data_IF_636846256511
#
_entry.id   IF_636846256511
#
_cell.length_a   1.000
_cell.length_b   1.000
_cell.length_c   1.000
_cell.angle_alpha   90.00
_cell.angle_beta   90.00
_cell.angle_gamma   90.00
#
_symmetry.space_group_name_H-M   'P 1'
#
loop_
_entity.id
_entity.type
_entity.pdbx_description
1 polymer ?
#
# COMPACT_ATOMS: atom_id res chain seq x y z
N UNK A 1 -18.08 -27.37 11.21
CA UNK A 1 -17.36 -25.79 10.50
C UNK A 1 -16.26 -25.39 9.56
N UNK A 2 -15.33 -26.32 10.25
CA UNK A 2 -13.86 -26.22 9.33
C UNK A 2 -14.02 -26.90 7.98
N UNK A 3 -15.05 -28.41 7.57
CA UNK A 3 -15.18 -28.51 6.41
C UNK A 3 -15.84 -27.84 5.65
N UNK A 4 -17.02 -27.22 6.31
CA UNK A 4 -17.47 -26.63 5.34
C UNK A 4 -16.60 -24.97 4.41
N UNK A 5 -16.18 -24.63 5.56
CA UNK A 5 -15.07 -23.53 5.61
C UNK A 5 -13.90 -23.92 3.98
N UNK A 6 -13.25 -25.43 3.99
CA UNK A 6 -12.36 -25.90 3.25
C UNK A 6 -13.45 -25.52 1.98
N UNK A 7 -14.76 -26.29 1.88
CA UNK A 7 -15.52 -26.50 0.71
C UNK A 7 -15.83 -25.18 -0.03
N UNK A 8 -15.95 -23.94 0.42
CA UNK A 8 -16.39 -23.01 -0.30
C UNK A 8 -15.10 -21.91 -0.46
N UNK A 9 -14.06 -22.57 0.37
CA UNK A 9 -12.51 -22.29 -0.45
C UNK A 9 -12.33 -22.73 -1.80
N UNK A 10 -12.64 -24.14 -1.91
CA UNK A 10 -12.40 -24.90 -3.05
C UNK A 10 -13.35 -24.39 -3.94
N UNK A 11 -14.78 -24.23 -3.64
CA UNK A 11 -15.72 -23.96 -4.72
C UNK A 11 -15.48 -22.78 -5.16
N UNK A 12 -15.11 -21.42 -4.24
CA UNK A 12 -14.85 -20.23 -4.89
C UNK A 12 -13.17 -20.54 -5.60
N UNK A 13 -12.66 -21.26 -5.30
CA UNK A 13 -11.15 -21.41 -6.70
C UNK A 13 -11.84 -22.06 -7.90
N UNK A 14 -12.49 -22.76 -7.60
CA UNK A 14 -13.57 -23.89 -8.62
C UNK A 14 -13.86 -22.61 -9.94
N UNK A 15 -14.85 -22.18 -9.07
CA UNK A 15 -15.69 -20.81 -10.11
C UNK A 15 -14.32 -19.65 -10.23
N UNK A 16 -13.60 -19.47 -9.71
CA UNK A 16 -12.68 -18.03 -10.41
C UNK A 16 -11.51 -18.90 -11.67
N UNK A 17 -11.50 -19.74 -11.50
CA UNK A 17 -10.20 -21.09 -12.95
C UNK A 17 -11.37 -20.37 -14.34
N UNK A 18 -12.16 -20.63 -14.93
CA UNK A 18 -12.44 -19.76 -16.51
C UNK A 18 -12.29 -18.23 -16.41
N UNK A 19 -12.28 -17.67 -14.97
CA UNK A 19 -11.58 -16.10 -14.46
C UNK A 19 -10.31 -16.00 -15.10
N UNK A 20 -9.34 -16.66 -15.36
CA UNK A 20 -7.84 -16.53 -15.58
C UNK A 20 -7.92 -16.35 -16.85
N UNK A 21 -8.47 -16.82 -17.80
CA UNK A 21 -8.83 -16.60 -19.05
C UNK A 21 -8.39 -14.97 -19.32
N UNK A 22 -9.47 -14.60 -18.85
CA UNK A 22 -9.99 -12.73 -18.87
C UNK A 22 -9.34 -11.77 -18.07
N UNK A 23 -8.33 -12.48 -17.06
CA UNK A 23 -8.20 -11.50 -16.28
C UNK A 23 -6.50 -12.18 -15.78
N UNK A 24 -5.45 -11.25 -16.54
CA UNK A 24 -3.89 -11.81 -16.10
C UNK A 24 -3.46 -11.78 -14.75
N UNK A 25 -4.01 -10.64 -14.12
CA UNK A 25 -4.04 -10.95 -12.67
C UNK A 25 -4.33 -12.11 -12.10
N UNK A 26 -5.33 -12.67 -12.27
CA UNK A 26 -6.05 -14.07 -11.97
C UNK A 26 -5.19 -15.22 -12.05
N UNK A 27 -4.58 -15.34 -13.61
CA UNK A 27 -3.56 -16.25 -14.15
C UNK A 27 -2.36 -16.14 -13.30
N UNK A 28 -2.08 -14.48 -13.15
CA UNK A 28 -0.49 -14.61 -12.27
C UNK A 28 -0.68 -15.55 -11.10
N UNK A 29 -1.76 -14.65 -10.19
CA UNK A 29 -2.13 -15.56 -8.84
C UNK A 29 -2.13 -17.44 -8.90
N UNK A 30 -2.51 -17.46 -10.05
CA UNK A 30 -2.78 -19.36 -10.71
C UNK A 30 -1.52 -19.92 -9.96
N UNK A 31 -0.91 -19.56 -11.51
CA UNK A 31 0.66 -19.98 -11.20
C UNK A 31 1.21 -19.45 -10.22
N UNK A 32 1.23 -18.70 -9.82
CA UNK A 32 2.24 -18.20 -8.47
C UNK A 32 1.89 -19.32 -7.39
N UNK A 33 1.03 -19.78 -7.12
CA UNK A 33 0.46 -20.42 -6.13
C UNK A 33 0.59 -21.80 -6.74
N UNK A 34 0.93 -22.16 -7.84
CA UNK A 34 1.48 -23.21 -8.11
C UNK A 34 2.78 -23.81 -7.80
N UNK A 35 3.66 -22.91 -7.76
CA UNK A 35 5.46 -22.78 -7.72
C UNK A 35 5.27 -22.44 -6.27
N UNK A 36 4.44 -22.00 -5.35
CA UNK A 36 4.70 -21.96 -4.20
C UNK A 36 4.90 -23.46 -2.97
N UNK A 37 4.53 -24.84 -2.97
CA UNK A 37 5.39 -25.67 -2.68
C UNK A 37 7.18 -26.35 -3.05
N UNK A 38 7.06 -25.66 -4.33
CA UNK A 38 8.23 -26.22 -5.14
C UNK A 38 9.33 -24.91 -4.46
N UNK A 39 9.10 -23.85 -4.44
CA UNK A 39 9.82 -23.05 -3.45
C UNK A 39 10.38 -22.84 -2.07
N UNK A 40 9.11 -23.36 -2.07
CA UNK A 40 9.21 -23.48 0.00
C UNK A 40 10.54 -24.94 -0.22
N UNK A 41 10.31 -26.10 -0.69
CA UNK A 41 11.07 -27.04 -1.09
C UNK A 41 12.39 -26.91 -1.05
N UNK A 42 12.83 -25.51 -2.17
CA UNK A 42 13.99 -25.27 -2.66
C UNK A 42 15.04 -24.51 -1.84
N UNK A 43 14.35 -23.50 -0.73
CA UNK A 43 14.60 -21.88 -0.42
C UNK A 43 14.27 -22.15 1.31
N UNK A 44 13.48 -22.98 1.84
CA UNK A 44 13.33 -23.36 3.56
C UNK A 44 13.75 -24.18 3.58
N UNK A 45 14.85 -23.79 4.79
CA UNK A 45 14.84 -25.07 5.46
C UNK A 45 13.91 -25.10 7.01
N UNK A 46 12.96 -25.87 7.53
CA UNK A 46 12.09 -26.00 8.65
C UNK A 46 13.22 -26.08 10.10
N UNK A 47 14.60 -26.43 9.75
CA UNK A 47 15.23 -26.19 11.26
C UNK A 47 15.92 -24.88 11.58
N UNK A 48 15.49 -24.20 10.58
CA UNK A 48 16.14 -22.38 10.22
C UNK A 48 15.33 -21.69 11.81
N UNK A 49 15.40 -20.86 12.03
CA UNK A 49 15.02 -19.93 12.47
C UNK A 49 13.95 -18.79 11.77
N UNK A 50 12.59 -19.48 11.23
CA UNK A 50 11.55 -18.97 9.89
C UNK A 50 11.09 -18.31 11.05
N UNK A 51 10.75 -17.07 10.59
CA UNK A 51 9.86 -15.49 10.73
C UNK A 51 8.58 -15.36 9.52
N UNK A 52 7.48 -15.70 9.62
CA UNK A 52 7.07 -15.82 8.57
C UNK A 52 5.65 -14.35 8.66
N UNK A 53 5.97 -13.17 7.46
CA UNK A 53 5.19 -12.29 7.28
C UNK A 53 3.97 -13.08 6.18
N UNK A 54 2.71 -12.75 6.72
CA UNK A 54 1.77 -12.68 5.64
C UNK A 54 1.42 -11.14 5.33
N UNK A 55 1.17 -10.94 3.93
CA UNK A 55 0.40 -9.68 3.63
C UNK A 55 -0.09 -10.07 2.27
N UNK A 56 -1.37 -9.40 2.42
CA UNK A 56 -2.28 -9.23 0.95
C UNK A 56 -1.84 -8.99 -0.32
N UNK A 57 -1.18 -7.50 0.39
CA UNK A 57 -0.79 -6.81 -1.32
C UNK A 57 0.36 -5.52 -1.18
N UNK A 58 0.50 -5.07 -2.33
CA UNK A 58 1.72 -4.41 -1.86
C UNK A 58 1.50 -3.18 -0.67
N UNK A 59 0.46 -2.38 -0.85
CA UNK A 59 0.23 -1.72 0.72
C UNK A 59 0.46 -2.36 2.01
N UNK A 60 0.15 -3.39 2.09
CA UNK A 60 0.62 -4.45 3.49
C UNK A 60 2.01 -4.77 3.45
N UNK A 61 2.44 -4.87 2.31
CA UNK A 61 4.10 -5.07 2.42
C UNK A 61 4.77 -3.77 2.77
N UNK A 62 4.52 -2.93 2.38
CA UNK A 62 5.09 -1.57 2.99
C UNK A 62 4.99 -1.49 3.73
N UNK A 63 3.78 -1.54 4.86
CA UNK A 63 3.68 -1.79 5.94
C UNK A 63 4.80 -2.99 7.06
N UNK A 64 4.70 -4.36 6.33
CA UNK A 64 6.10 -4.64 6.74
C UNK A 64 7.29 -4.97 6.52
N UNK A 65 7.74 -3.80 5.52
CA UNK A 65 9.05 -3.56 5.24
C UNK A 65 9.65 -3.05 6.13
N UNK A 66 9.79 -2.32 6.69
CA UNK A 66 10.13 -1.30 8.37
C UNK A 66 10.52 -2.05 9.18
N UNK A 67 9.76 -3.22 9.72
CA UNK A 67 9.61 -4.08 10.62
C UNK A 67 10.61 -5.59 10.26
N UNK A 68 10.78 -5.80 9.16
CA UNK A 68 11.52 -6.71 8.36
C UNK A 68 12.74 -6.27 8.18
N UNK A 69 13.38 -4.84 7.86
CA UNK A 69 14.60 -4.77 7.94
C UNK A 69 15.03 -4.81 9.13
N UNK A 70 13.93 -4.12 9.95
CA UNK A 70 14.85 -3.64 11.70
C UNK A 70 15.25 -5.48 12.18
N UNK A 71 14.11 -6.38 11.84
CA UNK A 71 14.34 -7.66 12.44
C UNK A 71 16.15 -8.07 11.59
N UNK A 72 15.87 -8.16 10.44
CA UNK A 72 17.57 -8.71 9.82
C UNK A 72 18.74 -7.61 10.46
N UNK A 73 18.37 -6.18 10.89
CA UNK A 73 19.33 -5.47 11.01
C UNK A 73 19.88 -5.92 12.83
N UNK A 74 18.98 -6.75 13.46
CA UNK A 74 18.78 -7.11 14.86
C UNK A 74 19.54 -8.20 15.50
N UNK A 75 19.10 -9.27 13.92
CA UNK A 75 19.66 -10.56 14.14
C UNK A 75 19.70 -11.35 13.16
N UNK A 76 21.03 -11.49 13.04
CA UNK A 76 21.61 -12.34 11.71
C UNK A 76 20.85 -13.36 11.73
N UNK A 77 21.08 -14.38 12.60
CA UNK A 77 20.50 -15.90 12.07
C UNK A 77 18.85 -16.28 12.12
N UNK A 78 17.92 -14.93 11.51
CA UNK A 78 16.96 -15.22 11.18
C UNK A 78 16.51 -15.67 9.56
N UNK A 79 15.62 -16.70 9.28
CA UNK A 79 14.95 -16.27 8.29
C UNK A 79 13.27 -15.38 7.56
N UNK A 80 13.24 -14.57 6.96
CA UNK A 80 12.25 -14.10 6.64
C UNK A 80 11.44 -14.46 5.51
N UNK A 81 10.18 -15.44 5.42
CA UNK A 81 9.61 -15.70 4.78
C UNK A 81 8.69 -14.62 4.76
N UNK A 82 8.22 -13.90 3.18
CA UNK A 82 6.73 -12.97 3.08
C UNK A 82 6.07 -13.76 2.07
N UNK A 83 5.17 -14.18 2.14
CA UNK A 83 3.65 -14.50 1.44
C UNK A 83 2.49 -13.84 0.73
N UNK A 84 2.24 -13.66 -0.06
CA UNK A 84 1.41 -12.88 -0.86
C UNK A 84 0.05 -13.51 -1.43
N UNK A 85 -0.91 -12.54 -1.09
CA UNK A 85 -2.12 -13.19 -1.62
C UNK A 85 -2.46 -12.47 -2.96
N UNK A 86 -1.99 -11.65 -3.59
CA UNK A 86 -2.59 -10.95 -4.77
C UNK A 86 -0.85 -10.45 -5.70
N UNK A 87 -1.10 -10.68 -6.69
CA UNK A 87 0.14 -10.07 -7.63
C UNK A 87 0.60 -8.96 -7.43
N UNK A 88 -0.25 -7.94 -7.04
CA UNK A 88 0.20 -6.42 -6.84
C UNK A 88 1.64 -6.45 -5.60
N UNK A 89 1.62 -7.05 -4.64
CA UNK A 89 2.34 -7.58 -3.68
C UNK A 89 3.58 -7.82 -4.32
N UNK A 90 3.46 -9.72 -4.76
CA UNK A 90 4.88 -10.61 -5.20
C UNK A 90 5.23 -9.56 -6.48
N UNK A 91 4.63 -9.33 -7.83
CA UNK A 91 5.47 -8.93 -8.72
C UNK A 91 6.72 -7.40 -8.22
N UNK A 92 5.84 -6.46 -7.25
CA UNK A 92 6.63 -5.89 -6.64
C UNK A 92 7.78 -6.31 -5.90
N UNK A 93 7.76 -6.52 -5.14
CA UNK A 93 8.65 -7.35 -3.99
C UNK A 93 10.06 -8.08 -4.85
N UNK A 94 10.02 -8.03 -5.90
CA UNK A 94 11.31 -9.06 -6.66
C UNK A 94 12.52 -8.73 -5.98
N UNK A 95 12.70 -7.43 -5.92
CA UNK A 95 14.33 -6.72 -5.81
C UNK A 95 14.20 -6.42 -4.79
N UNK A 96 13.32 -7.15 -3.54
CA UNK A 96 13.16 -6.77 -2.04
C UNK A 96 14.11 -7.64 -1.03
N UNK A 97 15.43 -7.81 -0.80
CA UNK A 97 16.28 -8.03 -0.36
C UNK A 97 16.46 -8.63 0.83
N UNK A 98 15.41 -8.02 1.62
CA UNK A 98 15.77 -8.32 3.08
C UNK A 98 14.84 -9.52 3.56
N UNK A 99 13.64 -9.89 2.23
CA UNK A 99 13.35 -11.29 2.74
C UNK A 99 13.94 -12.24 1.58
N UNK A 100 14.42 -13.42 2.45
CA UNK A 100 15.15 -14.65 2.26
C UNK A 100 14.12 -15.37 1.37
N UNK A 101 12.78 -15.51 1.16
CA UNK A 101 11.88 -16.15 0.68
C UNK A 101 10.59 -15.68 0.05
N UNK A 102 10.60 -15.25 -1.29
CA UNK A 102 9.20 -14.92 -1.37
C UNK A 102 8.51 -16.11 -2.51
N UNK A 103 7.25 -15.87 -1.67
CA UNK A 103 6.53 -17.14 -2.39
C UNK A 103 4.38 -16.77 -2.50
N UNK A 104 3.80 -17.16 -3.35
CA UNK A 104 2.04 -16.83 -3.00
C UNK A 104 1.65 -17.67 -1.81
N UNK A 105 0.88 -17.15 -1.23
CA UNK A 105 0.11 -17.70 0.04
C UNK A 105 -0.69 -18.92 -0.75
N UNK A 106 -0.70 -20.30 -0.91
CA UNK A 106 -1.49 -21.44 -1.22
C UNK A 106 -2.76 -21.29 -0.43
N UNK A 107 -4.02 -21.51 -0.87
CA UNK A 107 -5.28 -21.39 -0.62
C UNK A 107 -5.08 -22.04 0.74
N UNK A 108 -5.68 -21.16 1.50
CA UNK A 108 -6.11 -21.81 2.72
C UNK A 108 -7.41 -22.93 3.01
N UNK A 109 -7.14 -24.27 2.78
CA UNK A 109 -7.37 -25.70 2.28
C UNK A 109 -6.30 -25.93 3.60
N UNK A 110 -6.97 -27.17 4.66
CA UNK A 110 -6.45 -27.75 5.40
C UNK A 110 -5.47 -28.44 5.40
N UNK A 111 -5.43 -29.18 4.00
CA UNK A 111 -4.29 -29.84 3.50
C UNK A 111 -3.20 -29.05 3.12
N UNK A 112 -3.06 -27.67 2.22
CA UNK A 112 -2.39 -26.81 2.42
C UNK A 112 -1.54 -25.96 3.00
N UNK A 113 -2.77 -25.60 4.10
CA UNK A 113 -2.00 -25.07 5.47
C UNK A 113 -1.20 -26.14 6.14
N UNK A 114 -1.43 -26.98 6.37
CA UNK A 114 -1.14 -28.12 7.19
C UNK A 114 0.64 -28.24 6.73
N UNK A 115 0.45 -28.82 5.23
CA UNK A 115 1.45 -28.80 4.29
C UNK A 115 1.88 -27.84 4.66
N UNK A 116 1.93 -26.44 4.36
CA UNK A 116 2.83 -25.45 4.51
C UNK A 116 3.50 -24.75 5.97
N UNK A 117 3.05 -24.51 6.61
CA UNK A 117 3.40 -25.16 8.21
C UNK A 117 4.35 -25.47 8.76
N UNK A 118 4.19 -27.02 8.44
CA UNK A 118 5.07 -28.28 8.44
C UNK A 118 6.56 -27.61 7.15
N UNK A 119 6.34 -27.41 6.25
CA UNK A 119 7.69 -27.00 5.61
C UNK A 119 8.66 -25.45 5.99
N UNK A 120 7.27 -24.75 6.24
CA UNK A 120 7.96 -23.25 6.82
C UNK A 120 8.61 -23.59 8.34
N UNK A 121 8.26 -24.20 9.24
CA UNK A 121 8.02 -24.10 10.62
C UNK A 121 8.48 -23.01 11.39
N UNK A 122 7.06 -22.42 10.96
CA UNK A 122 7.75 -20.46 11.56
C UNK A 122 7.26 -20.75 13.25
N UNK A 123 8.73 -19.90 13.98
CA UNK A 123 8.39 -20.16 15.57
C UNK A 123 7.73 -18.29 15.61
N UNK A 124 7.68 -17.52 14.75
CA UNK A 124 7.10 -16.14 14.68
C UNK A 124 6.48 -16.06 13.27
N UNK A 125 4.90 -15.66 13.16
CA UNK A 125 3.61 -15.66 12.33
C UNK A 125 3.49 -14.17 12.35
N UNK A 126 3.67 -13.36 11.76
CA UNK A 126 3.05 -11.81 11.48
C UNK A 126 2.08 -11.95 10.47
N UNK A 127 0.93 -11.44 10.61
CA UNK A 127 -0.08 -11.09 10.04
C UNK A 127 -0.43 -9.75 9.66
N UNK A 128 -0.42 -9.13 8.57
CA UNK A 128 -0.61 -7.53 8.64
C UNK A 128 -2.02 -7.34 8.15
N UNK A 129 -2.40 -6.30 8.89
CA UNK A 129 -3.86 -5.85 8.69
C UNK A 129 -4.27 -7.13 9.39
N UNK A 130 -5.80 -6.95 8.75
CA UNK A 130 -6.94 -8.33 8.39
C UNK A 130 -6.85 -9.44 8.20
N UNK A 131 -6.00 -9.56 7.06
CA UNK A 131 -5.50 -10.67 6.35
C UNK A 131 -5.34 -11.89 7.02
N UNK A 132 -6.54 -12.70 7.80
CA UNK A 132 -6.59 -13.40 8.92
C UNK A 132 -6.68 -15.07 7.60
N UNK A 133 -5.97 -15.94 7.79
CA UNK A 133 -6.42 -17.09 7.33
C UNK A 133 -6.71 -18.58 8.38
N UNK A 134 -7.51 -19.19 8.42
CA UNK A 134 -8.56 -20.15 10.00
C UNK A 134 -7.51 -21.54 9.77
N UNK A 135 -7.50 -21.72 8.51
CA UNK A 135 -6.93 -23.24 8.53
C UNK A 135 -5.29 -22.94 9.05
N UNK A 136 -4.96 -21.65 8.43
CA UNK A 136 -3.12 -21.37 8.79
C UNK A 136 -3.42 -20.91 10.12
N UNK A 137 -4.26 -20.28 10.96
CA UNK A 137 -3.94 -20.27 12.29
C UNK A 137 -3.99 -21.66 13.02
N UNK A 138 -5.58 -22.74 12.86
CA UNK A 138 -5.11 -23.86 13.10
C UNK A 138 -4.04 -24.43 13.40
N UNK A 139 -3.12 -24.23 12.16
CA UNK A 139 -1.95 -25.40 12.18
C UNK A 139 -1.04 -24.61 12.96
N UNK A 140 -1.02 -23.52 13.01
CA UNK A 140 -0.14 -22.74 13.78
C UNK A 140 0.44 -22.86 15.04
N UNK A 141 -1.07 -23.17 15.73
CA UNK A 141 -1.01 -23.53 16.83
C UNK A 141 -0.70 -24.83 17.50
N UNK A 142 -0.68 -25.53 16.52
CA UNK A 142 -0.44 -27.50 17.01
C UNK A 142 1.07 -27.21 16.04
N UNK A 143 1.65 -25.76 15.64
CA UNK A 143 2.87 -25.44 15.93
C UNK A 143 3.67 -25.30 16.56
N UNK A 144 2.95 -24.85 17.92
CA UNK A 144 3.27 -23.60 18.58
C UNK A 144 3.92 -22.28 18.32
N UNK A 145 3.57 -22.05 17.10
CA UNK A 145 3.50 -20.82 16.51
C UNK A 145 3.05 -19.51 17.27
N UNK A 146 4.12 -18.29 17.51
CA UNK A 146 3.65 -17.34 18.11
C UNK A 146 2.47 -16.22 16.93
N UNK A 147 1.91 -15.94 17.56
CA UNK A 147 0.99 -15.22 16.23
C UNK A 147 0.87 -13.68 16.22
N UNK A 148 1.11 -13.01 15.81
CA UNK A 148 0.64 -11.42 15.79
C UNK A 148 -0.43 -11.17 14.51
N UNK A 149 -0.93 -10.49 14.95
CA UNK A 149 -1.65 -9.68 13.98
C UNK A 149 -1.05 -8.03 14.44
N UNK A 150 -0.67 -7.45 13.13
CA UNK A 150 0.05 -5.51 13.00
C UNK A 150 -0.35 -5.14 12.39
N UNK A 151 -0.87 -3.62 13.08
CA UNK A 151 -1.90 -2.69 11.62
C UNK A 151 -3.03 -3.00 11.38
N UNK A 152 -3.77 -3.83 12.22
CA UNK A 152 -5.05 -4.36 12.42
C UNK A 152 -5.83 -3.43 12.85
N UNK A 153 -7.05 -3.21 12.20
CA UNK A 153 -8.55 -2.15 12.54
C UNK A 153 -9.53 -2.79 12.55
N UNK A 154 -10.34 -3.15 13.39
CA UNK A 154 -11.75 -3.79 13.94
C UNK A 154 -12.71 -2.60 13.82
N UNK A 155 -13.41 -2.78 13.35
CA UNK A 155 -15.13 -2.66 13.35
C UNK A 155 -16.70 -3.17 13.52
N UNK A 156 -17.23 -3.25 14.30
CA UNK A 156 -18.63 -3.67 14.54
C UNK A 156 -19.30 -4.38 13.30
N UNK A 157 -18.97 -3.90 12.04
CA UNK A 157 -19.77 -3.88 11.17
C UNK A 157 -19.06 -5.15 10.58
N UNK A 158 -17.55 -5.83 10.92
CA UNK A 158 -17.24 -6.18 10.11
C UNK A 158 -17.97 -7.99 10.49
N UNK A 159 -17.77 -9.13 9.93
CA UNK A 159 -18.42 -10.32 9.63
C UNK A 159 -18.42 -11.15 11.46
N UNK A 160 -17.13 -10.93 12.11
CA UNK A 160 -16.30 -11.41 13.01
C UNK A 160 -16.86 -11.38 14.22
N UNK A 161 -17.97 -9.63 14.52
CA UNK A 161 -18.43 -9.78 15.36
C UNK A 161 -19.91 -9.56 15.45
N UNK A 162 -20.49 -10.28 13.88
CA UNK A 162 -21.84 -10.76 13.78
C UNK A 162 -22.39 -12.05 14.58
N UNK A 163 -23.35 -12.37 14.90
CA UNK A 163 -24.06 -13.92 15.36
C UNK A 163 -23.35 -14.97 14.77
N UNK A 164 -23.31 -14.78 13.32
CA UNK A 164 -22.92 -15.40 12.43
C UNK A 164 -21.51 -16.13 11.97
N UNK A 165 -20.80 -14.93 12.55
CA UNK A 165 -19.02 -14.78 12.82
C UNK A 165 -18.44 -15.40 13.45
N UNK A 166 -19.32 -16.09 14.88
CA UNK A 166 -18.66 -16.52 15.76
C UNK A 166 -17.29 -17.82 15.83
N UNK A 167 -17.95 -18.70 14.89
CA UNK A 167 -16.52 -19.51 14.50
C UNK A 167 -15.30 -18.83 14.22
N UNK A 168 -15.11 -17.59 13.42
CA UNK A 168 -14.25 -17.22 12.79
C UNK A 168 -13.77 -16.33 14.33
N UNK A 169 -14.38 -15.80 15.11
CA UNK A 169 -14.43 -15.17 16.62
C UNK A 169 -13.42 -15.69 17.07
N UNK A 170 -13.74 -17.00 16.90
CA UNK A 170 -12.65 -18.16 18.07
C UNK A 170 -11.39 -18.50 17.17
N UNK A 171 -11.52 -18.19 16.46
CA UNK A 171 -10.32 -18.50 15.17
C UNK A 171 -9.52 -17.31 15.49
N UNK A 172 -9.88 -15.95 15.66
CA UNK A 172 -9.23 -14.90 15.84
C UNK A 172 -8.49 -15.00 16.99
N UNK A 173 -9.38 -15.24 18.04
CA UNK A 173 -8.97 -15.70 19.61
C UNK A 173 -7.54 -16.62 19.80
N UNK A 174 -7.27 -17.36 18.44
CA UNK A 174 -5.78 -18.05 18.20
C UNK A 174 -5.04 -17.38 18.50
N UNK A 175 -4.82 -16.57 18.01
CA UNK A 175 -3.82 -15.15 17.82
C UNK A 175 -3.60 -14.57 19.00
N UNK A 176 -1.93 -14.56 19.49
CA UNK A 176 -1.17 -14.22 20.75
C UNK A 176 -1.24 -12.74 21.11
N UNK A 177 -1.12 -11.99 20.00
CA UNK A 177 -0.51 -10.69 20.21
C UNK A 177 -1.50 -9.39 19.06
N UNK A 178 -2.30 -8.60 19.13
CA UNK A 178 -2.61 -7.80 18.77
C UNK A 178 -1.91 -6.35 18.71
N UNK A 179 -1.63 -5.65 17.26
CA UNK A 179 -1.32 -4.31 17.63
C UNK A 179 -2.12 -3.84 16.24
N UNK A 180 -3.12 -3.19 17.23
CA UNK A 180 -4.34 -2.47 16.49
C UNK A 180 -3.84 -0.53 15.94
N UNK A 181 -4.65 -0.10 15.09
CA UNK A 181 -4.14 0.84 14.82
C UNK A 181 -4.81 2.34 15.48
N UNK A 182 -5.65 2.05 16.28
CA UNK A 182 -6.95 2.99 17.27
C UNK A 182 -7.87 2.36 18.12
N UNK A 183 -7.79 3.01 18.98
CA UNK A 183 -8.03 2.72 20.64
C UNK A 183 -9.73 2.48 20.32
N UNK A 184 -10.42 2.55 18.93
CA UNK A 184 -11.84 1.56 18.93
C UNK A 184 -11.59 0.00 18.36
N UNK A 185 -11.02 -0.02 17.70
CA UNK A 185 -10.62 -1.33 17.41
C UNK A 185 -9.71 -2.15 18.62
N UNK A 186 -9.20 -1.32 19.73
CA UNK A 186 -8.66 -2.15 20.98
C UNK A 186 -10.07 -2.32 21.73
N UNK A 187 -10.83 -1.05 22.19
CA UNK A 187 -11.95 -1.15 22.92
C UNK A 187 -12.85 -2.16 22.47
N UNK A 188 -12.80 -2.66 20.81
CA UNK A 188 -13.83 -3.64 20.34
C UNK A 188 -12.84 -4.99 20.69
N UNK A 189 -11.99 -4.83 20.63
CA UNK A 189 -11.79 -6.67 21.06
C UNK A 189 -11.53 -6.63 22.22
N UNK A 190 -11.02 -6.02 23.34
CA UNK A 190 -11.31 -6.02 24.66
C UNK A 190 -12.66 -6.74 25.20
N UNK A 191 -13.58 -5.81 24.40
CA UNK A 191 -15.26 -6.47 24.65
C UNK A 191 -15.47 -7.26 24.32
N UNK A 192 -15.28 -8.22 23.40
CA UNK A 192 -14.97 -9.72 23.37
C UNK A 192 -14.10 -10.62 23.53
N UNK A 193 -13.28 -10.17 24.69
CA UNK A 193 -12.66 -10.58 25.69
C UNK A 193 -11.24 -11.22 25.04
N UNK A 194 -10.69 -10.31 24.33
CA UNK A 194 -8.81 -10.07 23.68
C UNK A 194 -8.28 -9.58 24.97
N UNK A 195 -6.96 -10.05 25.32
CA UNK A 195 -6.27 -9.66 26.83
C UNK A 195 -4.87 -9.13 25.68
N UNK A 196 -4.27 -9.47 24.84
CA UNK A 196 -3.10 -9.18 24.57
C UNK A 196 -3.27 -8.02 23.50
N UNK A 197 -4.13 -7.32 23.57
CA UNK A 197 -4.27 -5.65 22.41
C UNK A 197 -3.72 -4.34 23.12
N UNK A 198 -2.73 -4.03 21.72
CA UNK A 198 -2.04 -3.20 21.88
C UNK A 198 -2.14 -1.77 21.17
N UNK A 199 -2.14 -0.57 21.03
CA UNK A 199 -2.57 0.28 19.95
C UNK A 199 -0.86 0.83 19.68
N UNK A 200 -0.40 0.33 18.17
CA UNK A 200 0.59 0.72 17.51
C UNK A 200 0.75 1.71 16.81
N UNK A 201 -1.09 2.16 16.33
CA UNK A 201 -1.13 3.19 15.51
C UNK A 201 -0.88 2.61 13.71
N UNK A 202 -0.53 3.10 12.52
CA UNK A 202 -0.10 3.02 11.44
C UNK A 202 1.32 2.83 11.07
N UNK A 203 2.19 2.04 10.84
CA UNK A 203 3.48 2.19 10.49
C UNK A 203 3.59 2.71 9.46
N UNK A 204 2.99 3.07 8.77
CA UNK A 204 3.34 3.69 7.07
C UNK A 204 3.11 5.21 7.80
N UNK A 205 2.92 5.80 9.15
CA UNK A 205 3.19 6.55 9.77
C UNK A 205 4.76 6.96 9.92
N UNK A 206 5.69 6.10 10.66
CA UNK A 206 6.94 5.52 10.19
C UNK A 206 7.23 5.57 9.03
N UNK A 207 7.45 5.20 8.18
CA UNK A 207 8.30 4.95 6.88
C UNK A 207 8.23 6.03 6.58
N UNK A 208 6.76 6.92 6.56
CA UNK A 208 6.58 8.51 5.96
C UNK A 208 7.90 9.55 6.77
N UNK A 209 7.92 9.42 8.02
CA UNK A 209 8.62 9.95 8.82
C UNK A 209 9.96 9.21 8.65
N UNK A 210 10.52 8.69 8.35
CA UNK A 210 11.98 8.00 8.18
C UNK A 210 12.06 8.62 6.52
N UNK A 211 11.47 8.71 5.99
CA UNK A 211 11.28 9.58 4.47
C UNK A 211 11.82 11.08 4.52
N UNK A 212 11.20 11.46 5.57
CA UNK A 212 11.75 13.14 5.59
C UNK A 212 12.98 13.21 6.25
N UNK A 213 13.29 12.55 7.24
CA UNK A 213 14.56 12.34 7.96
C UNK A 213 15.42 11.84 7.03
N UNK A 214 15.71 11.00 6.07
CA UNK A 214 16.72 10.95 5.17
C UNK A 214 16.83 12.10 4.24
N UNK A 215 15.78 12.74 4.25
CA UNK A 215 16.35 14.39 3.59
C UNK A 215 16.97 14.03 1.94
N UNK A 216 16.68 13.22 1.54
CA UNK A 216 17.17 12.84 -0.15
C UNK A 216 16.84 13.75 -0.90
N UNK A 217 17.64 14.56 -1.48
CA UNK A 217 17.36 15.36 -2.45
C UNK A 217 17.53 14.97 -3.93
N UNK A 218 16.73 15.32 -5.05
CA UNK A 218 17.27 14.96 -6.73
C UNK A 218 17.60 16.36 -7.10
N UNK A 219 18.47 16.66 -7.56
CA UNK A 219 19.13 17.79 -8.00
C UNK A 219 18.65 18.05 -9.14
N UNK A 220 18.48 17.15 -9.96
CA UNK A 220 17.64 17.68 -11.18
C UNK A 220 16.07 17.68 -11.68
N UNK A 221 15.22 16.56 -10.51
CA UNK A 221 13.79 17.88 -10.00
C UNK A 221 14.20 19.21 -9.32
N UNK A 222 15.30 19.81 -8.63
CA UNK A 222 15.72 21.03 -8.40
C UNK A 222 15.63 22.10 -9.51
N UNK A 223 16.58 21.77 -10.25
CA UNK A 223 16.77 22.31 -11.77
C UNK A 223 15.35 22.40 -12.38
N UNK A 224 14.68 21.80 -12.98
CA UNK A 224 13.57 21.61 -13.10
C UNK A 224 12.54 22.63 -12.88
N UNK A 225 12.40 22.42 -11.55
CA UNK A 225 11.27 23.38 -11.04
C UNK A 225 11.81 24.58 -10.95
N UNK A 226 13.25 25.16 -10.66
CA UNK A 226 13.64 26.56 -10.94
C UNK A 226 13.22 27.62 -9.88
N UNK A 227 13.13 27.60 -9.02
CA UNK A 227 12.27 28.04 -7.49
C UNK A 227 11.07 28.60 -8.23
N UNK A 228 10.26 27.77 -9.31
CA UNK A 228 8.92 27.87 -9.28
C UNK A 228 8.11 27.42 -8.33
N UNK A 229 7.08 27.88 -8.23
CA UNK A 229 5.78 27.17 -7.44
C UNK A 229 5.12 25.67 -8.31
N UNK A 230 5.15 24.48 -7.61
CA UNK A 230 5.47 23.12 -8.26
C UNK A 230 4.01 22.47 -8.05
N UNK A 231 3.41 21.81 -8.64
CA UNK A 231 2.61 20.83 -8.62
C UNK A 231 3.03 19.56 -9.40
N UNK A 232 2.47 18.64 -7.82
CA UNK A 232 3.27 17.24 -7.92
C UNK A 232 1.72 16.53 -8.07
N UNK A 233 1.43 15.63 -9.18
CA UNK A 233 0.39 14.88 -8.77
C UNK A 233 0.93 13.16 -9.04
N UNK A 234 0.82 12.57 -7.59
CA UNK A 234 1.21 11.00 -7.65
C UNK A 234 0.29 10.00 -7.68
N UNK A 235 0.91 9.00 -8.01
CA UNK A 235 -0.05 8.03 -8.27
C UNK A 235 -0.74 7.90 -9.12
N UNK A 236 -0.85 8.82 -10.45
CA UNK A 236 -2.43 9.04 -10.78
C UNK A 236 -2.74 7.66 -12.33
N UNK A 237 -3.76 7.66 -12.66
CA UNK A 237 -4.36 6.65 -13.07
C UNK A 237 -5.20 7.80 -14.77
N UNK A 238 -5.45 7.01 -15.96
CA UNK A 238 -6.32 8.13 -16.69
C UNK A 238 -7.51 8.63 -15.72
N UNK A 239 -8.14 8.34 -15.45
CA UNK A 239 -9.41 9.48 -15.18
C UNK A 239 -9.11 10.08 -14.33
N UNK A 240 -7.32 10.32 -13.53
CA UNK A 240 -7.03 11.19 -12.48
C UNK A 240 -6.59 12.60 -13.47
N UNK A 241 -5.87 11.99 -15.21
CA UNK A 241 -5.60 12.94 -15.83
C UNK A 241 -6.62 13.96 -16.69
N UNK A 242 -7.75 12.93 -16.52
CA UNK A 242 -9.28 14.03 -16.91
C UNK A 242 -9.40 15.70 -15.88
N UNK A 243 -9.28 15.16 -14.90
CA UNK A 243 -9.16 15.66 -13.66
C UNK A 243 -8.54 16.72 -13.59
N UNK A 244 -7.34 16.67 -13.71
CA UNK A 244 -5.96 17.68 -13.20
C UNK A 244 -5.76 18.24 -14.97
N UNK A 245 -6.14 18.20 -16.49
CA UNK A 245 -5.87 18.36 -17.37
C UNK A 245 -6.12 20.12 -17.11
N UNK A 246 -6.70 20.56 -16.80
CA UNK A 246 -6.31 22.32 -17.34
C UNK A 246 -5.31 22.97 -16.62
N UNK A 247 -4.91 22.04 -15.33
CA UNK A 247 -3.87 22.50 -14.74
C UNK A 247 -2.79 22.29 -15.69
N UNK A 248 -2.58 21.43 -15.78
CA UNK A 248 -1.23 20.75 -17.09
C UNK A 248 -1.09 21.55 -18.33
N UNK A 249 -2.42 21.96 -18.67
CA UNK A 249 -2.21 22.92 -19.87
C UNK A 249 -1.80 24.22 -19.62
N UNK A 250 -1.63 24.96 -18.17
CA UNK A 250 -1.44 26.26 -17.69
C UNK A 250 0.37 25.98 -17.84
N UNK A 251 0.85 27.20 -17.07
CA UNK A 251 2.31 27.17 -17.35
C UNK A 251 3.05 27.27 -16.35
N UNK A 252 2.14 26.07 -15.23
CA UNK A 252 2.37 25.96 -14.14
C UNK A 252 3.32 24.60 -14.21
N UNK A 253 4.26 25.18 -13.48
CA UNK A 253 5.92 23.71 -13.10
C UNK A 253 4.97 22.45 -12.91
N UNK A 254 4.62 21.28 -12.87
CA UNK A 254 4.37 20.43 -12.92
C UNK A 254 4.73 18.96 -12.93
N UNK A 255 4.78 18.30 -11.94
CA UNK A 255 5.40 16.68 -12.10
C UNK A 255 4.84 15.58 -11.54
N UNK A 256 4.52 15.03 -12.69
CA UNK A 256 3.84 13.76 -13.01
C UNK A 256 3.97 12.44 -12.97
N UNK A 257 3.18 11.74 -11.64
CA UNK A 257 3.93 10.27 -11.67
C UNK A 257 2.62 9.17 -11.43
N UNK A 258 2.81 8.61 -12.80
CA UNK A 258 1.98 7.49 -13.16
C UNK A 258 1.90 6.71 -12.13
N UNK A 259 1.01 5.69 -12.11
CA UNK A 259 0.94 4.60 -10.78
C UNK A 259 0.85 3.47 -12.03
N UNK A 260 0.80 3.19 -13.20
CA UNK A 260 1.37 2.88 -13.90
C UNK A 260 2.30 3.35 -14.85
N UNK A 261 3.53 2.70 -15.13
CA UNK A 261 4.42 3.39 -15.61
C UNK A 261 4.79 2.51 -16.92
N UNK A 262 3.96 1.88 -17.41
CA UNK A 262 3.72 1.01 -18.87
C UNK A 262 4.16 1.89 -19.59
N UNK A 263 4.78 1.60 -20.93
CA UNK A 263 5.71 2.30 -21.83
C UNK A 263 4.26 3.21 -22.76
N UNK A 264 3.14 2.74 -23.30
CA UNK A 264 1.97 2.97 -23.45
C UNK A 264 1.37 4.16 -22.82
N UNK A 265 1.25 4.34 -21.43
CA UNK A 265 0.87 5.13 -21.11
C UNK A 265 1.61 6.30 -20.96
N UNK A 266 3.03 6.32 -20.66
CA UNK A 266 3.80 7.05 -20.45
C UNK A 266 3.92 7.98 -22.20
N UNK A 267 4.08 6.92 -22.92
CA UNK A 267 3.71 7.42 -24.47
C UNK A 267 2.57 8.37 -24.75
N UNK A 268 1.29 7.87 -24.32
CA UNK A 268 -0.25 8.37 -24.43
C UNK A 268 0.43 9.96 -23.66
N UNK A 269 0.77 10.08 -22.77
CA UNK A 269 0.96 11.37 -22.08
C UNK A 269 1.89 12.04 -22.57
N UNK A 270 3.16 11.80 -23.45
CA UNK A 270 4.06 12.48 -23.81
C UNK A 270 3.16 13.10 -25.27
N UNK A 271 2.40 12.70 -26.06
CA UNK A 271 1.90 13.05 -27.51
C UNK A 271 0.63 13.44 -26.79
N UNK A 272 0.15 13.31 -26.01
CA UNK A 272 -0.74 14.19 -25.41
C UNK A 272 -0.35 15.74 -24.87
N UNK A 273 0.79 15.99 -24.22
CA UNK A 273 1.58 17.77 -24.11
C UNK A 273 2.40 17.57 -24.56
N UNK A 274 3.19 17.23 -25.43
CA UNK A 274 3.87 17.17 -26.77
C UNK A 274 5.23 17.90 -26.21
N UNK A 275 5.40 19.33 -27.15
CA UNK A 275 6.76 20.23 -26.60
C UNK A 275 6.78 20.73 -24.99
N UNK A 276 5.21 20.57 -24.33
CA UNK A 276 5.59 20.90 -23.30
C UNK A 276 5.72 20.20 -21.94
N UNK A 277 6.14 18.64 -22.52
CA UNK A 277 7.00 17.91 -21.50
C UNK A 277 7.84 17.36 -21.88
N UNK A 278 8.38 16.13 -20.90
CA UNK A 278 9.67 15.57 -20.90
C UNK A 278 10.04 14.34 -19.62
N UNK A 279 10.04 13.09 -20.03
CA UNK A 279 10.13 12.21 -19.24
C UNK A 279 11.35 12.58 -18.28
N UNK A 280 11.29 11.99 -17.14
CA UNK A 280 12.59 11.97 -16.08
C UNK A 280 13.66 11.29 -16.96
N UNK A 281 13.85 10.77 -17.56
CA UNK A 281 15.07 9.53 -17.68
C UNK A 281 15.44 10.43 -19.01
N UNK A 282 14.74 11.37 -19.99
CA UNK A 282 15.67 12.10 -20.87
C UNK A 282 15.74 13.75 -20.39
N UNK A 283 15.70 14.01 -19.14
CA UNK A 283 15.89 15.06 -18.64
C UNK A 283 17.89 15.43 -18.58
N UNK A 284 18.31 15.84 -19.16
CA UNK A 284 19.79 15.95 -19.88
C UNK A 284 20.23 17.25 -19.81
N UNK A 285 19.37 18.00 -20.56
CA UNK A 285 20.53 19.58 -20.76
C UNK A 285 18.82 21.09 -20.52
N UNK A 286 19.72 22.19 -20.57
CA UNK A 286 19.07 23.20 -19.81
C UNK A 286 17.85 23.68 -20.36
N UNK A 287 17.79 22.95 -21.83
CA UNK A 287 16.16 23.55 -22.70
C UNK A 287 15.12 22.41 -21.88
N UNK A 288 15.71 21.17 -21.86
CA UNK A 288 14.81 20.35 -21.17
C UNK A 288 14.12 20.88 -19.66
N UNK A 289 14.78 22.19 -19.24
CA UNK A 289 14.53 22.85 -17.33
C UNK A 289 13.53 23.63 -18.00
N UNK A 290 13.34 24.02 -19.26
CA UNK A 290 12.20 24.92 -19.52
C UNK A 290 10.96 24.45 -20.08
N UNK A 291 10.49 23.72 -20.19
CA UNK A 291 8.96 22.93 -19.75
C UNK A 291 8.59 22.67 -18.48
N UNK A 292 7.40 22.60 -18.52
CA UNK A 292 6.64 22.86 -17.54
C UNK A 292 5.93 21.26 -17.10
N UNK A 293 6.22 20.35 -17.49
CA UNK A 293 5.47 19.07 -17.62
C UNK A 293 6.63 18.08 -17.34
N UNK A 294 7.02 17.28 -15.90
CA UNK A 294 7.95 16.67 -15.89
C UNK A 294 6.90 15.40 -15.88
N UNK A 295 7.48 14.06 -16.50
CA UNK A 295 6.80 12.83 -16.30
C UNK A 295 7.85 11.99 -15.64
N UNK A 296 7.35 11.20 -14.42
CA UNK A 296 8.22 10.74 -13.57
C UNK A 296 7.87 8.90 -14.56
N UNK A 297 8.80 8.26 -15.27
CA UNK A 297 8.81 7.28 -15.84
C UNK A 297 10.02 5.72 -15.05
N UNK A 298 10.00 5.83 -13.84
CA UNK A 298 11.14 5.39 -12.73
C UNK A 298 9.93 5.39 -11.33
N UNK A 299 10.32 4.22 -11.17
CA UNK A 299 9.31 3.51 -9.57
C UNK A 299 10.10 4.12 -8.59
N UNK A 300 9.85 4.52 -7.10
CA UNK A 300 10.54 4.23 -5.91
C UNK A 300 11.04 5.79 -5.38
N UNK A 301 10.89 7.21 -6.05
CA UNK A 301 11.01 7.73 -5.77
C UNK A 301 10.54 9.01 -5.29
N UNK A 302 9.05 8.84 -5.78
CA UNK A 302 7.72 9.38 -5.53
C UNK A 302 7.66 10.38 -4.42
N UNK A 303 8.07 9.54 -3.37
CA UNK A 303 7.76 9.70 -1.72
C UNK A 303 9.20 11.04 -1.35
N UNK A 304 10.25 10.74 -2.49
CA UNK A 304 10.84 12.06 -2.30
C UNK A 304 10.54 13.39 -2.57
N UNK A 305 9.55 12.96 -3.76
CA UNK A 305 9.70 14.58 -4.65
C UNK A 305 8.37 15.30 -3.98
N UNK A 306 7.59 14.64 -3.02
CA UNK A 306 6.56 15.22 -2.40
C UNK A 306 7.34 16.69 -1.89
N UNK A 307 8.57 16.84 -1.39
CA UNK A 307 9.15 17.38 -0.63
C UNK A 307 9.51 18.89 -1.30
N UNK A 308 9.43 18.89 -2.90
CA UNK A 308 9.40 19.70 -3.94
C UNK A 308 7.38 20.48 -4.40
N UNK A 309 6.85 19.76 -3.30
CA UNK A 309 5.33 20.52 -3.66
C UNK A 309 5.00 21.21 -2.83
N UNK A 310 3.88 22.78 -3.65
CA UNK A 310 3.55 23.72 -3.46
C UNK A 310 2.28 23.04 -3.14
N UNK A 311 1.54 22.44 -4.00
CA UNK A 311 0.51 21.70 -4.04
C UNK A 311 0.27 20.11 -4.32
N UNK A 312 0.10 19.03 -3.69
CA UNK A 312 -0.15 17.94 -4.36
C UNK A 312 -0.85 17.29 -4.84
N UNK A 313 -1.61 16.54 -5.27
CA UNK A 313 -2.75 15.45 -5.47
C UNK A 313 -2.51 14.18 -6.00
N UNK A 314 -2.93 13.35 -4.64
CA UNK A 314 -2.44 11.96 -4.53
C UNK A 314 -4.42 10.84 -5.68
N UNK A 315 -3.62 10.51 -6.55
CA UNK A 315 -4.89 9.50 -7.23
C UNK A 315 -4.87 8.52 -6.47
N UNK A 316 -6.16 7.61 -7.93
CA UNK A 316 -6.65 6.74 -7.18
C UNK A 316 -8.50 7.45 -6.80
N UNK A 317 -8.50 8.20 -6.15
CA UNK A 317 -9.42 8.81 -5.48
C UNK A 317 -10.81 9.21 -6.70
N UNK A 318 -10.82 9.03 -8.05
CA UNK A 318 -11.39 9.48 -9.25
C UNK A 318 -12.17 7.67 -9.72
N UNK A 319 -11.28 6.41 -9.78
CA UNK A 319 -12.13 5.76 -10.27
C UNK A 319 -12.03 4.28 -9.04
N UNK A 320 -12.71 3.24 -9.05
CA UNK A 320 -12.33 1.97 -8.89
C UNK A 320 -11.24 1.64 -8.06
N UNK A 321 -9.61 2.07 -7.89
CA UNK A 321 -8.50 1.40 -7.53
C UNK A 321 -8.38 1.81 -5.92
N UNK A 322 -9.22 2.45 -5.52
CA UNK A 322 -8.68 3.08 -4.00
C UNK A 322 -7.54 4.07 -4.27
N UNK A 323 -7.81 5.08 -2.91
CA UNK A 323 -7.21 6.22 -3.19
C UNK A 323 -5.34 5.61 -2.44
N UNK A 324 -4.19 6.47 -3.36
CA UNK A 324 -3.21 5.80 -3.09
C UNK A 324 -2.65 6.23 -1.21
N UNK A 325 -1.63 6.87 -1.47
CA UNK A 325 -1.48 6.81 0.20
C UNK A 325 -0.93 8.54 0.29
N UNK A 326 -2.00 9.39 1.03
CA UNK A 326 -2.02 10.64 1.24
C UNK A 326 -0.67 10.98 2.50
N UNK A 327 -0.29 10.01 3.04
CA UNK A 327 0.58 10.54 4.53
C UNK A 327 1.88 10.65 3.77
N UNK A 328 2.15 10.22 2.40
CA UNK A 328 3.32 10.61 1.89
C UNK A 328 3.61 12.51 1.37
N UNK A 329 2.70 13.05 1.18
CA UNK A 329 2.47 14.64 0.88
C UNK A 329 2.57 15.09 2.52
N UNK A 330 1.57 14.74 2.90
CA UNK A 330 1.06 14.81 4.17
C UNK A 330 2.37 15.68 5.29
N UNK A 331 3.33 14.58 5.09
CA UNK A 331 4.73 14.73 6.07
C UNK A 331 5.26 16.08 5.78
N UNK A 332 5.70 16.17 4.14
CA UNK A 332 6.00 17.52 4.19
C UNK A 332 5.06 18.85 4.20
N UNK A 333 4.05 18.66 4.87
CA UNK A 333 3.24 19.59 5.12
C UNK A 333 2.59 20.49 3.85
N UNK A 334 2.29 19.57 2.74
CA UNK A 334 1.64 20.10 1.55
C UNK A 334 0.42 20.16 1.94
N UNK A 335 -0.52 21.36 1.37
CA UNK A 335 -1.91 20.88 1.00
C UNK A 335 -1.64 19.75 -0.40
N UNK A 336 -2.96 19.05 -0.10
CA UNK A 336 -3.30 18.09 -0.68
C UNK A 336 -4.89 17.98 -1.22
N UNK A 337 -4.93 17.62 -2.67
CA UNK A 337 -6.16 17.48 -3.09
C UNK A 337 -6.02 15.44 -3.59
N UNK A 338 -7.40 15.59 -3.42
CA UNK A 338 -7.80 13.79 -3.50
C UNK A 338 -9.29 13.57 -4.58
N UNK A 339 -9.50 12.64 -5.44
CA UNK A 339 -10.44 12.33 -5.84
C UNK A 339 -11.70 12.18 -4.54
N UNK A 340 -13.22 12.25 -5.01
CA UNK A 340 -14.52 12.17 -4.24
C UNK A 340 -14.32 10.51 -3.52
N UNK A 341 -13.60 9.76 -4.04
CA UNK A 341 -13.83 8.30 -3.21
C UNK A 341 -12.49 7.79 -2.35
N UNK A 342 -13.08 8.42 -1.47
CA UNK A 342 -11.89 8.49 -0.11
C UNK A 342 -12.71 7.29 1.08
N UNK A 343 -13.79 7.62 1.09
CA UNK A 343 -14.43 7.10 2.37
C UNK A 343 -13.84 5.53 2.24
N UNK A 344 -13.58 5.61 4.13
CA UNK A 344 -13.09 3.68 4.47
C UNK A 344 -11.40 4.02 4.27
N UNK A 345 -11.26 4.91 3.90
CA UNK A 345 -9.56 5.88 4.51
C UNK A 345 -9.32 6.54 5.45
N UNK A 346 -9.26 6.32 6.56
CA UNK A 346 -8.94 7.11 7.65
C UNK A 346 -8.39 8.05 7.73
N UNK A 347 -7.26 7.76 7.40
CA UNK A 347 -6.02 9.16 7.23
C UNK A 347 -6.13 10.50 6.35
N UNK A 348 -7.54 9.56 4.85
CA UNK A 348 -8.19 10.99 4.29
C UNK A 348 -9.49 11.53 4.91
N UNK A 349 -9.76 11.10 5.53
CA UNK A 349 -10.92 11.45 6.53
C UNK A 349 -11.23 12.65 7.53
N UNK A 350 -9.70 12.19 8.14
CA UNK A 350 -8.84 12.62 9.51
C UNK A 350 -8.51 14.35 8.99
N UNK A 351 -7.69 13.84 7.36
CA UNK A 351 -6.57 15.09 7.49
C UNK A 351 -8.12 15.91 6.75
N UNK A 352 -8.98 15.46 5.58
CA UNK A 352 -10.09 16.60 5.38
C UNK A 352 -10.76 17.18 6.37
N UNK A 353 -11.48 16.29 7.40
CA UNK A 353 -11.79 17.11 8.73
C UNK A 353 -10.89 18.26 9.25
N UNK A 354 -9.76 18.18 9.46
CA UNK A 354 -8.49 19.09 9.73
C UNK A 354 -8.43 20.28 9.11
N UNK A 355 -8.84 20.61 7.30
CA UNK A 355 -8.66 21.21 6.25
C UNK A 355 -7.18 20.98 5.40
N UNK A 356 -6.55 19.87 6.37
CA UNK A 356 -5.17 19.27 5.06
C UNK A 356 -5.69 19.03 3.99
N UNK A 357 -6.77 18.34 3.60
CA UNK A 357 -7.00 17.71 2.35
C UNK A 357 -8.62 17.71 1.59
N UNK A 358 -8.76 18.29 0.58
CA UNK A 358 -9.79 18.65 -0.13
C UNK A 358 -9.70 17.42 -1.26
N UNK A 359 -10.89 16.88 -1.01
CA UNK A 359 -11.84 16.27 -2.14
C UNK A 359 -12.37 17.19 -2.63
N UNK A 360 -12.59 16.37 -3.86
CA UNK A 360 -13.25 16.99 -5.80
C UNK A 360 -13.70 15.95 -6.31
N UNK A 361 -14.91 16.70 -7.14
CA UNK A 361 -15.45 15.62 -7.64
C UNK A 361 -15.66 15.61 -9.27
N UNK A 362 -15.30 16.66 -9.51
CA UNK A 362 -15.15 17.02 -11.27
C UNK A 362 -13.70 17.95 -11.56
N UNK A 363 -13.78 18.18 -12.32
CA UNK A 363 -12.42 19.25 -13.16
C UNK A 363 -13.04 20.64 -12.87
N UNK A 364 -13.88 21.25 -12.37
CA UNK A 364 -14.15 22.09 -12.50
C UNK A 364 -14.20 22.49 -10.73
N UNK A 365 -14.32 21.52 -10.04
CA UNK A 365 -13.98 21.68 -8.38
C UNK A 365 -12.49 21.86 -8.21
N UNK A 366 -11.90 20.99 -9.11
CA UNK A 366 -10.79 20.89 -8.66
C UNK A 366 -9.71 21.93 -9.17
N UNK A 367 -10.00 22.52 -10.43
CA UNK A 367 -8.88 23.80 -10.93
C UNK A 367 -9.30 24.61 -10.13
N UNK A 368 -10.98 25.24 -9.78
CA UNK A 368 -11.03 26.08 -8.53
C UNK A 368 -10.38 26.10 -7.25
N UNK A 369 -10.95 24.83 -6.54
CA UNK A 369 -9.82 24.45 -5.19
C UNK A 369 -8.16 25.23 -5.18
N UNK A 370 -7.54 24.49 -6.48
CA UNK A 370 -6.22 24.28 -7.14
C UNK A 370 -5.48 25.54 -7.09
N UNK A 371 -6.70 26.76 -8.12
CA UNK A 371 -6.56 28.39 -8.09
C UNK A 371 -6.27 28.64 -6.98
N UNK A 372 -7.42 29.01 -5.87
CA UNK A 372 -7.06 29.00 -4.46
C UNK A 372 -6.20 29.15 -3.40
N UNK A 373 -5.49 27.32 -3.62
CA UNK A 373 -4.52 27.00 -3.00
C UNK A 373 -3.35 27.96 -3.95
N UNK A 374 -2.92 28.01 -4.87
CA UNK A 374 -2.13 28.19 -5.70
C UNK A 374 -1.98 30.12 -5.54
N UNK A 375 -2.94 30.77 -5.60
CA UNK A 375 -2.91 32.04 -5.54
C UNK A 375 -2.54 32.55 -3.97
N UNK A 376 -2.86 32.05 -2.90
CA UNK A 376 -2.86 32.15 -1.42
C UNK A 376 -1.65 31.29 -0.85
N UNK A 377 -0.76 31.93 -0.78
CA UNK A 377 -0.01 31.43 0.72
C UNK A 377 -0.28 30.79 1.69
N UNK A 378 -1.05 32.07 1.87
CA UNK A 378 -1.28 31.86 3.54
C UNK A 378 -2.30 30.22 4.01
N UNK A 379 -3.46 30.02 2.98
CA UNK A 379 -4.49 29.10 2.76
C UNK A 379 -3.47 27.65 2.39
N UNK A 380 -2.20 28.16 1.63
CA UNK A 380 -1.55 26.64 1.52
C UNK A 380 -0.66 26.33 2.90
N UNK A 381 -0.19 27.47 3.77
CA UNK A 381 0.31 27.17 5.03
C UNK A 381 -0.70 26.57 6.17
N UNK A 382 -1.61 27.55 5.58
CA UNK A 382 -2.60 26.91 7.06
C UNK A 382 -3.15 25.62 7.04
N UNK A 383 -3.34 24.87 5.04
CA UNK A 383 -3.73 23.68 4.81
C UNK A 383 -2.76 22.87 5.19
N UNK A 384 -1.11 23.07 4.95
CA UNK A 384 -0.22 22.22 5.22
C UNK A 384 0.50 21.98 6.54
N UNK A 385 -0.78 22.82 7.56
CA UNK A 385 -0.44 22.85 9.04
C UNK A 385 -0.95 21.92 9.89
N UNK A 386 -2.53 21.30 9.01
CA UNK A 386 -3.30 20.15 9.64
C UNK A 386 -2.49 18.98 9.98
N UNK A 387 -2.45 18.60 10.90
CA UNK A 387 -1.51 17.75 11.08
C UNK A 387 -2.59 16.22 12.00
N UNK A 388 -2.24 15.18 11.48
CA UNK A 388 -3.25 14.03 12.77
C UNK A 388 -2.11 14.00 14.20
#
# INVERSE_FOLDING_TARGET
MKFIYDFFIILAFIICQPLRLLSSKINLSYEGRRKSFKILKKEVDPNEKNIWFHVSSLGEFEIAKPIIETLKKSFDNIKIIVTFFSPSGYENSKEYRFADTKLYLPLDTSFNAKRFVSAVNPKIVIFIKNDIWSNYIHYLRENDSVIYSLSSRFNKSQFYFKFYGYWFLKQLKKIDFFYVQDNNSKKLLEKNSFENVHISGDSRYTSVINTLNKNKRVTSIEKFINNKRCFIAGSIWENDIKLIDRVLMSNIKSIIVPHDISINFINNLNKKYGDNCIKFSDLNNEYDFKKNILIIDSIGILKYLYRYADIAYVGGGMGNKGLHNILEPAVFSVPILIGKNFQGFSEAEDLTSLGGVFSVKNSDEFYKCFIELYDSEELRNKSGKAKI
#
